data_IF_589573852713
#
_entry.id   IF_589573852713
#
_cell.length_a   1.000
_cell.length_b   1.000
_cell.length_c   1.000
_cell.angle_alpha   90.00
_cell.angle_beta   90.00
_cell.angle_gamma   90.00
#
_symmetry.space_group_name_H-M   'P 1'
#
loop_
_entity.id
_entity.type
_entity.pdbx_description
1 polymer ?
#
# COMPACT_ATOMS: atom_id res chain seq x y z
N UNK A 1 4.12 -4.36 -8.51
CA UNK A 1 4.07 -5.02 -7.65
C UNK A 1 3.07 -6.22 -8.33
N UNK A 2 3.28 -7.05 -7.26
CA UNK A 2 2.27 -8.39 -7.49
C UNK A 2 0.70 -8.75 -7.27
N UNK A 3 0.21 -8.97 -8.20
CA UNK A 3 -1.54 -9.02 -8.51
C UNK A 3 -1.85 -10.84 -7.94
N UNK A 4 -2.45 -10.65 -7.32
CA UNK A 4 -2.86 -12.49 -7.13
C UNK A 4 -4.05 -12.40 -7.87
N UNK A 5 -5.43 -12.27 -7.73
CA UNK A 5 -6.73 -11.94 -7.94
C UNK A 5 -7.60 -10.54 -8.42
N UNK A 6 -8.39 -10.72 -9.30
CA UNK A 6 -9.24 -9.99 -9.78
C UNK A 6 -11.05 -9.67 -9.40
N UNK A 7 -11.76 -9.32 -9.40
CA UNK A 7 -13.39 -9.83 -8.94
C UNK A 7 -14.11 -8.46 -9.32
N UNK A 8 -15.31 -8.34 -9.62
CA UNK A 8 -16.13 -7.36 -9.32
C UNK A 8 -15.79 -5.58 -9.38
N UNK A 9 -14.57 -5.86 -10.18
CA UNK A 9 -14.14 -4.42 -9.73
C UNK A 9 -12.93 -3.85 -9.22
N UNK A 10 -12.87 -5.00 -8.37
CA UNK A 10 -11.85 -5.44 -7.23
C UNK A 10 -10.16 -6.01 -7.77
N UNK A 11 -9.32 -5.88 -6.92
CA UNK A 11 -8.26 -5.91 -7.15
C UNK A 11 -7.55 -6.96 -5.75
N UNK A 12 -7.28 -7.49 -5.90
CA UNK A 12 -6.14 -8.04 -4.58
C UNK A 12 -4.91 -8.32 -4.89
N UNK A 13 -4.15 -7.24 -3.77
CA UNK A 13 -2.54 -6.95 -3.86
C UNK A 13 -1.93 -7.37 -2.47
N UNK A 14 -0.62 -7.38 -2.16
CA UNK A 14 -0.36 -7.82 -1.42
C UNK A 14 -0.08 -6.24 -0.64
N UNK A 15 -0.67 -6.60 1.10
CA UNK A 15 -0.35 -5.76 1.85
C UNK A 15 0.51 -4.95 1.93
N UNK A 16 0.78 -3.35 1.35
CA UNK A 16 2.17 -2.54 1.53
C UNK A 16 2.38 -2.42 2.83
N UNK A 17 3.89 -2.31 3.48
CA UNK A 17 4.32 -2.13 4.24
C UNK A 17 3.54 -1.05 5.48
N UNK A 18 3.55 -0.23 4.81
CA UNK A 18 3.44 1.32 5.46
C UNK A 18 1.61 0.95 5.91
N UNK A 19 1.11 -0.07 5.74
CA UNK A 19 -0.48 -0.39 6.50
C UNK A 19 -0.03 -0.77 7.97
N UNK A 20 -1.13 -0.78 8.75
CA UNK A 20 -0.98 -1.20 10.47
C UNK A 20 -2.26 -1.89 10.15
N UNK A 21 -1.81 -2.97 11.34
CA UNK A 21 -3.52 -4.11 11.87
C UNK A 21 -3.29 -4.22 13.30
N UNK A 22 -4.35 -4.84 14.05
CA UNK A 22 -4.44 -5.23 15.17
C UNK A 22 -4.48 -6.27 15.65
N UNK A 23 -3.97 -6.49 16.42
CA UNK A 23 -4.09 -7.97 16.87
C UNK A 23 -4.26 -8.00 18.60
N UNK A 24 -5.11 -8.87 19.30
CA UNK A 24 -5.29 -8.39 20.94
C UNK A 24 -4.14 -9.02 21.55
N UNK A 25 -3.36 -7.84 22.57
CA UNK A 25 -2.46 -7.71 23.33
C UNK A 25 -2.03 -8.94 23.90
N UNK A 26 -2.88 -9.85 24.68
CA UNK A 26 -3.00 -10.92 25.55
C UNK A 26 -2.84 -12.50 24.95
N UNK A 27 -3.00 -12.39 23.86
CA UNK A 27 -2.57 -13.33 23.14
C UNK A 27 -0.75 -13.36 22.13
N UNK A 28 -0.20 -12.70 22.41
CA UNK A 28 1.07 -12.14 21.81
C UNK A 28 2.15 -11.89 23.19
N UNK A 29 3.27 -12.53 23.22
CA UNK A 29 4.27 -12.37 23.87
C UNK A 29 5.85 -12.36 23.82
N UNK A 30 6.43 -11.11 23.94
CA UNK A 30 7.82 -10.82 22.68
C UNK A 30 7.50 -10.89 21.45
N UNK A 31 6.11 -10.46 21.23
CA UNK A 31 6.02 -10.37 19.64
C UNK A 31 5.60 -11.89 19.15
N UNK A 32 5.97 -12.89 19.81
CA UNK A 32 5.70 -13.94 19.59
C UNK A 32 3.86 -14.34 19.79
N UNK A 33 3.25 -15.14 18.29
CA UNK A 33 2.18 -15.57 18.42
C UNK A 33 2.01 -16.88 19.31
N UNK A 34 1.02 -16.65 20.23
CA UNK A 34 0.57 -18.14 21.37
C UNK A 34 -0.29 -19.09 21.29
N UNK A 35 -1.59 -18.57 20.31
CA UNK A 35 -2.65 -19.26 20.25
C UNK A 35 -2.41 -19.97 19.07
N UNK A 36 -3.06 -21.17 18.60
CA UNK A 36 -3.17 -22.11 17.52
C UNK A 36 -3.58 -20.77 16.05
N UNK A 37 -4.60 -19.89 16.03
CA UNK A 37 -4.88 -19.23 15.40
C UNK A 37 -5.81 -17.95 15.68
N UNK A 38 -4.57 -16.77 15.54
CA UNK A 38 -4.82 -15.37 16.23
C UNK A 38 -5.62 -14.60 14.81
N UNK A 39 -6.62 -13.72 14.93
CA UNK A 39 -6.92 -13.02 14.38
C UNK A 39 -6.57 -11.34 14.27
N UNK A 40 -6.11 -10.99 12.89
CA UNK A 40 -5.62 -9.77 12.65
C UNK A 40 -7.13 -8.84 12.29
N UNK A 41 -6.92 -7.92 12.38
CA UNK A 41 -8.09 -7.07 12.13
C UNK A 41 -7.86 -5.47 11.66
N UNK A 42 -8.25 -5.25 10.95
CA UNK A 42 -8.03 -3.62 10.16
C UNK A 42 -8.17 -2.23 11.47
N UNK A 43 -8.65 -2.44 12.66
CA UNK A 43 -8.89 -1.53 13.70
C UNK A 43 -8.65 -2.69 15.60
N UNK A 44 -8.74 -1.36 16.23
CA UNK A 44 -8.42 -2.12 17.86
C UNK A 44 -9.33 -2.30 18.66
N UNK A 45 -10.68 -3.39 18.14
CA UNK A 45 -11.57 -3.66 18.45
C UNK A 45 -12.53 -5.05 17.85
N UNK A 46 -13.31 -5.47 17.85
CA UNK A 46 -13.51 -7.01 17.82
C UNK A 46 -14.43 -6.59 17.27
N UNK A 47 -14.98 -5.62 16.93
CA UNK A 47 -15.88 -5.27 15.84
C UNK A 47 -15.52 -4.58 14.18
N UNK A 48 -14.23 -4.78 13.86
CA UNK A 48 -13.25 -4.92 12.71
C UNK A 48 -13.20 -5.77 12.14
N UNK A 49 -13.31 -5.82 11.19
CA UNK A 49 -13.16 -6.68 10.11
C UNK A 49 -11.76 -7.44 10.00
N UNK A 50 -12.06 -8.72 9.84
CA UNK A 50 -10.42 -9.75 10.05
C UNK A 50 -9.98 -9.81 8.78
N UNK A 51 -8.69 -9.42 8.54
CA UNK A 51 -8.40 -9.41 7.01
C UNK A 51 -7.08 -11.30 7.12
N UNK A 52 -6.69 -11.59 7.84
CA UNK A 52 -5.89 -12.37 8.02
C UNK A 52 -5.76 -13.79 9.45
N UNK A 53 -5.54 -14.69 9.35
CA UNK A 53 -5.22 -15.28 10.62
C UNK A 53 -3.69 -15.58 10.92
N UNK A 54 -2.84 -15.33 11.84
CA UNK A 54 -1.82 -15.86 11.75
C UNK A 54 -1.81 -17.25 13.05
N UNK A 55 -0.36 -17.87 12.63
CA UNK A 55 -0.52 -19.27 13.17
C UNK A 55 0.45 -18.85 14.62
N UNK A 56 0.51 -20.01 15.39
CA UNK A 56 1.28 -19.82 16.90
C UNK A 56 2.54 -19.89 16.29
N UNK A 57 3.57 -19.21 16.88
CA UNK A 57 4.72 -19.30 16.72
C UNK A 57 5.12 -18.03 15.64
N UNK A 58 4.34 -17.55 15.43
CA UNK A 58 4.28 -17.02 13.90
C UNK A 58 5.18 -15.22 14.61
N UNK A 59 5.88 -14.72 14.08
CA UNK A 59 6.40 -13.19 14.82
C UNK A 59 6.15 -12.31 14.10
N UNK A 60 5.76 -10.92 15.18
CA UNK A 60 4.74 -9.69 14.69
C UNK A 60 5.51 -8.60 14.58
N UNK A 61 6.16 -8.47 13.88
CA UNK A 61 6.54 -6.63 13.68
C UNK A 61 5.91 -5.60 14.37
N UNK A 62 6.01 -5.42 15.92
CA UNK A 62 5.11 -4.45 16.87
C UNK A 62 5.37 -2.90 16.39
N UNK A 63 4.50 -2.29 15.98
CA UNK A 63 4.81 -1.14 15.99
C UNK A 63 4.38 -0.08 16.90
N UNK A 64 3.61 -0.87 17.63
CA UNK A 64 3.08 0.15 18.85
C UNK A 64 1.75 -0.68 19.25
N UNK A 65 1.01 0.32 20.96
CA UNK A 65 0.29 -0.41 21.39
C UNK A 65 -1.13 0.53 21.51
N UNK A 66 -2.31 0.19 21.95
CA UNK A 66 -3.44 1.05 22.36
C UNK A 66 -4.28 0.11 22.81
N UNK A 67 -4.29 0.29 23.76
CA UNK A 67 -5.36 -0.25 24.92
C UNK A 67 -4.52 -1.85 25.12
N UNK A 68 -6.09 -2.71 24.94
CA UNK A 68 -5.78 -4.25 25.10
C UNK A 68 -5.21 -4.54 23.26
N UNK A 69 -5.00 -3.81 22.73
CA UNK A 69 -4.61 -4.13 21.22
C UNK A 69 -3.40 -3.95 20.95
N UNK A 70 -2.31 -4.69 19.96
CA UNK A 70 -1.09 -4.33 19.31
C UNK A 70 -1.21 -4.00 17.97
N UNK A 71 -0.73 -2.85 17.86
CA UNK A 71 -0.32 -2.47 16.00
C UNK A 71 0.59 -3.30 15.81
N UNK A 72 0.65 -3.53 14.77
CA UNK A 72 1.25 -4.35 14.00
C UNK A 72 1.42 -3.98 12.49
N UNK A 73 3.23 -4.42 11.94
CA UNK A 73 3.12 -4.37 10.49
C UNK A 73 2.36 -5.66 9.63
N UNK A 74 1.96 -5.59 8.21
CA UNK A 74 0.97 -6.35 7.56
C UNK A 74 2.34 -8.00 7.76
N UNK A 75 1.51 -9.05 8.64
CA UNK A 75 2.25 -10.91 8.32
C UNK A 75 2.35 -10.89 6.76
N UNK A 76 3.31 -11.46 6.34
CA UNK A 76 3.62 -12.06 5.15
C UNK A 76 2.54 -12.70 4.86
N UNK A 77 1.99 -12.50 3.33
CA UNK A 77 0.80 -13.00 2.81
C UNK A 77 -0.40 -12.54 3.17
N UNK A 78 -0.32 -11.35 3.93
CA UNK A 78 -1.48 -10.23 3.93
C UNK A 78 -1.62 -9.72 2.52
N UNK A 79 -3.05 -9.87 2.23
CA UNK A 79 -3.97 -9.04 0.88
C UNK A 79 -4.83 -8.03 1.48
N UNK A 80 -5.03 -7.22 0.69
CA UNK A 80 -6.28 -6.04 0.94
C UNK A 80 -6.52 -6.06 -0.84
N UNK A 81 -7.76 -5.86 -0.75
CA UNK A 81 -8.84 -4.98 -1.88
C UNK A 81 -8.13 -3.82 -2.04
N UNK A 82 -8.50 -3.44 -3.66
CA UNK A 82 -8.25 -2.14 -4.52
C UNK A 82 -9.69 -2.30 -5.09
N UNK A 83 -9.95 -0.90 -5.08
CA UNK A 83 -11.13 -0.54 -6.34
C UNK A 83 -10.05 -0.83 -7.57
N UNK A 84 -10.67 -1.65 -8.61
CA UNK A 84 -9.54 -1.36 -9.69
C UNK A 84 -9.37 -0.04 -10.31
N UNK A 85 -10.32 0.87 -10.29
CA UNK A 85 -11.09 2.57 -10.31
C UNK A 85 -9.28 3.35 -9.48
N UNK A 86 -9.14 2.65 -8.68
CA UNK A 86 -7.59 3.08 -8.28
C UNK A 86 -6.49 2.75 -8.81
N UNK A 87 -6.33 1.46 -9.93
CA UNK A 87 -5.34 0.62 -9.83
C UNK A 87 -4.73 1.40 -11.54
N UNK A 88 -3.67 2.29 -11.62
CA UNK A 88 -3.22 2.47 -12.43
C UNK A 88 -2.30 0.73 -12.82
N UNK A 89 -2.63 0.25 -14.10
CA UNK A 89 -1.82 -0.92 -14.20
C UNK A 89 -1.10 -0.39 -14.82
N UNK A 90 0.72 -0.31 -14.21
CA UNK A 90 1.59 -0.10 -15.00
C UNK A 90 1.84 -1.25 -15.63
N UNK A 91 1.56 -2.23 -17.03
CA UNK A 91 1.52 -3.37 -17.43
C UNK A 91 2.91 -3.11 -17.39
N UNK A 92 3.75 -4.40 -16.93
CA UNK A 92 5.39 -4.52 -17.37
C UNK A 92 5.09 -4.48 -18.89
N UNK A 93 6.29 -3.51 -19.75
CA UNK A 93 6.28 -3.37 -21.41
C UNK A 93 6.18 -4.39 -21.78
N UNK A 94 5.10 -4.74 -22.27
CA UNK A 94 5.01 -6.30 -23.19
C UNK A 94 6.33 -6.25 -24.12
N UNK A 95 6.93 -7.49 -23.77
CA UNK A 95 8.46 -7.71 -24.37
C UNK A 95 8.15 -7.50 -25.70
N UNK A 96 8.38 -6.45 -26.48
CA UNK A 96 8.61 -6.52 -27.78
C UNK A 96 8.79 -7.73 -28.55
N UNK A 97 8.15 -8.02 -29.50
CA UNK A 97 8.28 -9.46 -29.98
C UNK A 97 9.84 -9.26 -30.78
N UNK A 98 10.72 -10.05 -29.81
CA UNK A 98 12.27 -10.99 -30.27
C UNK A 98 11.99 -11.06 -31.35
N UNK A 99 12.34 -10.21 -32.43
CA UNK A 99 12.91 -10.00 -34.11
C UNK A 99 13.78 -11.22 -33.61
N UNK A 100 13.64 -12.47 -33.79
CA UNK A 100 14.34 -13.85 -33.83
C UNK A 100 14.86 -13.63 -35.26
N UNK A 101 16.31 -12.45 -35.31
CA UNK A 101 16.78 -12.29 -36.75
C UNK A 101 16.52 -13.95 -37.11
N UNK A 102 15.58 -14.03 -38.81
CA UNK A 102 15.92 -15.17 -39.42
C UNK A 102 17.74 -15.71 -39.28
N UNK A 103 17.75 -16.73 -39.20
CA UNK A 103 19.50 -17.56 -38.53
C UNK A 103 19.98 -17.40 -40.30
N UNK A 104 20.92 -16.21 -39.52
CA UNK A 104 21.97 -16.16 -40.73
C UNK A 104 23.13 -17.42 -40.72
N UNK A 105 23.30 -17.80 -42.11
CA UNK A 105 24.31 -19.05 -41.77
C UNK A 105 25.34 -18.71 -41.13
N UNK A 106 25.47 -20.06 -40.39
CA UNK A 106 26.76 -20.79 -39.28
C UNK A 106 28.04 -20.06 -40.56
N UNK A 107 28.83 -18.99 -39.70
CA UNK A 107 29.85 -18.70 -39.76
C UNK A 107 30.70 -19.87 -38.80
N UNK A 108 31.59 -20.76 -39.87
CA UNK A 108 32.72 -21.63 -38.94
C UNK A 108 33.85 -21.23 -37.92
N UNK A 109 34.18 -22.00 -37.31
CA UNK A 109 34.63 -21.45 -35.89
C UNK A 109 35.92 -20.97 -35.43
N UNK A 110 35.94 -20.19 -34.37
CA UNK A 110 36.87 -19.52 -33.48
C UNK A 110 38.17 -19.04 -33.86
N UNK A 111 38.75 -17.92 -33.51
CA UNK A 111 39.74 -18.18 -32.25
C UNK A 111 39.52 -17.27 -30.63
N UNK A 112 39.50 -17.67 -29.70
CA UNK A 112 39.60 -17.12 -28.27
C UNK A 112 40.30 -15.99 -27.75
N UNK A 113 40.04 -15.59 -26.56
CA UNK A 113 39.74 -13.96 -26.49
C UNK A 113 40.74 -13.58 -25.71
N UNK A 114 40.36 -11.85 -25.91
CA UNK A 114 41.43 -10.87 -25.46
C UNK A 114 39.94 -9.50 -24.77
N UNK A 115 41.27 -9.22 -24.01
CA UNK A 115 40.22 -8.64 -22.76
C UNK A 115 39.19 -7.94 -22.21
N UNK A 116 38.45 -8.03 -21.09
CA UNK A 116 37.40 -7.20 -20.93
C UNK A 116 37.93 -5.60 -20.31
N UNK A 117 37.35 -4.61 -20.61
CA UNK A 117 36.90 -3.67 -20.38
C UNK A 117 35.85 -3.47 -19.86
N UNK A 118 35.51 -3.22 -18.26
CA UNK A 118 34.13 -2.88 -17.76
C UNK A 118 34.06 -1.39 -18.29
N UNK A 119 32.79 -1.22 -18.80
CA UNK A 119 32.21 0.39 -18.36
C UNK A 119 31.29 -0.20 -17.49
N UNK A 120 31.76 1.21 -16.99
CA UNK A 120 30.89 1.65 -15.39
C UNK A 120 29.32 2.56 -15.93
N UNK A 121 28.15 1.75 -15.39
CA UNK A 121 27.29 1.85 -15.75
C UNK A 121 26.67 3.66 -15.10
N UNK A 122 26.38 4.66 -16.08
CA UNK A 122 25.97 5.99 -15.55
C UNK A 122 24.83 5.70 -14.92
N UNK A 123 24.47 6.95 -13.52
CA UNK A 123 23.79 6.37 -12.97
C UNK A 123 22.04 7.11 -13.07
N UNK A 124 21.26 6.06 -13.19
CA UNK A 124 19.79 7.06 -13.92
C UNK A 124 19.16 7.27 -12.61
N UNK A 125 18.38 8.81 -12.65
CA UNK A 125 18.01 9.29 -11.48
C UNK A 125 16.39 9.03 -11.01
N UNK A 126 16.33 8.43 -9.61
CA UNK A 126 14.89 7.80 -9.43
C UNK A 126 14.09 8.92 -9.38
N UNK A 127 12.73 8.66 -9.72
CA UNK A 127 11.66 9.99 -9.90
C UNK A 127 11.39 10.63 -8.51
N UNK A 128 10.70 12.19 -7.96
CA UNK A 128 10.80 12.47 -7.21
C UNK A 128 9.12 11.84 -6.25
N UNK A 129 8.77 11.76 -5.68
CA UNK A 129 7.71 11.70 -4.37
C UNK A 129 6.94 12.91 -4.18
N UNK A 130 5.44 12.75 -4.71
CA UNK A 130 4.66 13.89 -4.09
C UNK A 130 4.46 14.03 -2.42
N UNK A 131 5.05 15.01 -2.29
CA UNK A 131 4.83 16.11 -1.18
C UNK A 131 3.83 16.62 -1.15
N UNK A 132 2.96 16.11 0.24
CA UNK A 132 1.76 17.25 0.28
C UNK A 132 2.86 18.76 1.16
N UNK A 133 3.06 19.73 0.18
CA UNK A 133 3.42 20.71 0.66
C UNK A 133 1.71 21.81 1.51
N UNK A 134 2.62 22.23 3.40
CA UNK A 134 1.55 23.29 3.63
C UNK A 134 1.62 24.55 2.63
N UNK A 135 0.24 25.19 2.48
CA UNK A 135 0.39 26.12 1.55
C UNK A 135 -0.01 27.35 3.02
N UNK A 136 1.50 27.64 3.08
CA UNK A 136 1.91 28.96 4.16
C UNK A 136 1.07 30.44 3.81
N UNK A 137 0.35 30.32 2.68
CA UNK A 137 -0.90 31.45 2.06
C UNK A 137 -1.89 31.26 2.95
N UNK A 138 -2.04 30.78 3.27
CA UNK A 138 -3.59 30.51 4.00
C UNK A 138 -3.48 30.74 5.64
N UNK A 139 -4.22 31.31 6.43
CA UNK A 139 -4.51 31.25 7.97
C UNK A 139 -4.61 30.17 8.33
N UNK A 140 -3.24 29.51 9.03
CA UNK A 140 -2.91 28.52 9.67
C UNK A 140 -3.12 28.65 11.08
N UNK A 141 -3.85 27.89 12.12
CA UNK A 141 -3.71 27.88 13.65
C UNK A 141 -4.80 29.02 13.87
N UNK A 142 -5.83 29.32 12.88
CA UNK A 142 -7.07 30.14 13.17
C UNK A 142 -8.63 29.23 13.83
N UNK A 143 -9.06 29.74 14.98
CA UNK A 143 -10.17 28.96 14.78
C UNK A 143 -11.13 29.69 13.81
N UNK A 144 -11.89 28.63 12.89
CA UNK A 144 -12.86 28.89 12.30
C UNK A 144 -13.98 28.19 12.42
N UNK A 145 -15.49 29.05 12.38
CA UNK A 145 -16.60 28.01 12.37
C UNK A 145 -17.74 27.67 10.89
N UNK A 146 -17.29 26.80 10.45
CA UNK A 146 -17.63 26.46 9.20
C UNK A 146 -18.94 25.61 8.76
N UNK A 147 -20.36 26.10 9.06
CA UNK A 147 -21.29 25.09 8.47
C UNK A 147 -21.07 24.17 7.53
N UNK A 148 -21.85 23.00 7.81
CA UNK A 148 -21.46 22.23 6.67
C UNK A 148 -21.69 20.89 7.06
N UNK A 149 -22.09 19.63 6.41
CA UNK A 149 -22.03 18.36 6.29
C UNK A 149 -20.93 17.32 6.44
N UNK A 150 -20.67 16.81 7.52
CA UNK A 150 -19.91 15.62 7.10
C UNK A 150 -20.51 14.92 6.46
N UNK A 151 -19.36 14.68 5.57
CA UNK A 151 -19.92 13.06 4.64
C UNK A 151 -18.47 11.94 4.49
N UNK A 152 -19.12 10.77 5.16
CA UNK A 152 -18.27 10.12 4.75
C UNK A 152 -17.36 9.88 3.79
N UNK A 153 -16.20 9.76 3.48
CA UNK A 153 -15.34 9.50 2.48
C UNK A 153 -14.95 7.98 2.63
N UNK A 154 -13.99 7.89 3.17
CA UNK A 154 -13.21 6.39 3.43
C UNK A 154 -13.65 5.85 4.90
N UNK A 155 -13.53 4.67 5.66
CA UNK A 155 -13.02 4.73 7.01
C UNK A 155 -12.40 5.28 7.52
N UNK A 156 -12.21 5.53 9.06
CA UNK A 156 -11.92 6.75 9.14
C UNK A 156 -11.11 7.89 8.82
N UNK A 157 -12.24 8.36 7.69
CA UNK A 157 -11.66 10.15 6.84
C UNK A 157 -13.21 10.26 6.56
N UNK A 158 -13.74 11.66 6.64
CA UNK A 158 -14.88 12.18 6.37
C UNK A 158 -14.15 13.43 5.71
N UNK A 159 -15.55 14.24 4.99
CA UNK A 159 -15.35 15.37 4.18
C UNK A 159 -16.37 15.59 4.79
N UNK A 160 -15.67 17.33 5.18
CA UNK A 160 -16.62 18.28 5.62
C UNK A 160 -16.98 19.14 4.22
N UNK A 161 -18.35 19.32 4.00
CA UNK A 161 -19.22 19.62 2.43
C UNK A 161 -20.08 21.02 3.00
N UNK A 162 -19.61 21.93 2.06
CA UNK A 162 -20.51 22.99 2.33
C UNK A 162 -21.69 22.63 1.20
N UNK A 163 -23.07 22.66 2.05
CA UNK A 163 -24.68 22.65 0.98
C UNK A 163 -24.97 24.04 0.85
N UNK A 164 -24.77 24.16 -0.21
CA UNK A 164 -25.85 25.64 -1.01
C UNK A 164 -26.92 25.12 -1.51
N UNK A 165 -27.88 25.70 -2.45
CA UNK A 165 -29.52 25.61 -2.60
C UNK A 165 -28.97 24.47 -4.13
N UNK A 166 -27.72 24.78 -4.86
CA UNK A 166 -27.42 23.92 -6.17
C UNK A 166 -26.10 23.61 -6.08
N UNK A 167 -25.30 23.53 -4.94
CA UNK A 167 -24.03 22.80 -4.92
C UNK A 167 -23.41 21.95 -3.64
N UNK A 168 -22.52 21.82 -3.90
CA UNK A 168 -21.93 20.50 -2.87
C UNK A 168 -20.64 20.61 -3.07
N UNK A 169 -20.20 21.46 -2.18
CA UNK A 169 -18.11 21.73 -2.00
C UNK A 169 -17.28 21.35 -0.91
N UNK A 170 -16.50 20.34 -1.18
CA UNK A 170 -15.41 19.71 -0.21
C UNK A 170 -14.66 21.01 0.38
N UNK A 171 -14.69 20.91 1.28
CA UNK A 171 -13.93 21.95 2.13
C UNK A 171 -12.65 21.56 2.56
N UNK A 172 -12.32 20.65 3.57
CA UNK A 172 -11.49 19.90 4.11
C UNK A 172 -12.14 18.66 4.35
N UNK A 173 -10.65 17.56 4.59
CA UNK A 173 -10.40 16.48 4.96
C UNK A 173 -10.23 16.04 6.50
N UNK A 174 -11.32 15.59 7.21
CA UNK A 174 -11.21 15.39 8.57
C UNK A 174 -11.30 13.88 9.18
N UNK A 175 -9.87 13.50 9.40
CA UNK A 175 -9.79 12.50 10.48
C UNK A 175 -10.37 12.23 11.86
N UNK A 176 -11.24 11.35 11.61
CA UNK A 176 -12.05 10.66 12.88
C UNK A 176 -11.80 9.57 13.48
#
# INVERSE_FOLDING_TARGET
MAYFEKTNGWVAVQAPDSLNFWVAAQYVKKGIVQPAKLNVRTGPNLNYDVITVVNTGAALSVRGEFKDWLKIAPPSGSRVWISEDYVDIIEPPKPEPVVIPEPEPEPEPEPEPEPVVEVVPEPEEEPKPLMLVLDDSKPQGKTDRIPGVLRRANPGLYKLVLIGPDFEEPICLVRG
#
